data_IF_730756338040
#
_entry.id   IF_730756338040
#
_cell.length_a   1.000
_cell.length_b   1.000
_cell.length_c   1.000
_cell.angle_alpha   90.00
_cell.angle_beta   90.00
_cell.angle_gamma   90.00
#
_symmetry.space_group_name_H-M   'P 1'
#
loop_
_entity.id
_entity.type
_entity.pdbx_description
1 polymer ?
#
# COMPACT_ATOMS: atom_id res chain seq x y z
N UNK A 1 7.88 9.95 16.30
CA UNK A 1 8.34 8.94 15.19
C UNK A 1 7.80 8.75 13.70
N UNK A 2 8.61 8.96 12.87
CA UNK A 2 7.39 8.34 11.47
C UNK A 2 7.13 7.21 11.53
N UNK A 3 6.35 6.79 10.41
CA UNK A 3 5.48 5.55 10.34
C UNK A 3 4.75 5.70 9.06
N UNK A 4 4.78 4.85 8.43
CA UNK A 4 4.55 4.67 7.00
C UNK A 4 3.10 4.81 6.68
N UNK A 5 2.47 5.64 6.13
CA UNK A 5 1.40 5.80 5.66
C UNK A 5 0.77 5.20 4.30
N UNK A 6 -0.49 3.92 4.15
CA UNK A 6 -0.55 3.51 2.66
C UNK A 6 -1.90 4.30 2.22
N UNK A 7 -2.41 5.33 2.95
CA UNK A 7 -3.95 6.16 2.41
C UNK A 7 -3.35 6.48 1.29
N UNK A 8 -2.40 6.65 0.47
CA UNK A 8 -2.22 6.86 -0.84
C UNK A 8 -2.65 6.10 -1.92
N UNK A 9 -2.03 4.74 -1.56
CA UNK A 9 -2.23 3.62 -1.97
C UNK A 9 -4.06 3.19 -1.79
N UNK A 10 -4.95 3.39 -1.52
CA UNK A 10 -5.96 3.37 -1.34
C UNK A 10 -7.35 4.23 -1.96
N UNK A 11 -6.66 5.38 -1.76
CA UNK A 11 -7.09 6.26 -3.08
C UNK A 11 -7.01 6.28 -4.23
N UNK A 12 -5.84 5.63 -4.51
CA UNK A 12 -5.66 5.18 -6.08
C UNK A 12 -5.56 3.92 -6.27
N UNK A 13 -6.83 3.36 -5.76
CA UNK A 13 -7.54 1.72 -5.74
C UNK A 13 -8.84 2.74 -6.76
N UNK A 14 -9.56 3.34 -5.64
CA UNK A 14 -10.81 4.01 -5.78
C UNK A 14 -10.76 4.65 -6.81
N UNK A 15 -9.89 5.64 -6.59
CA UNK A 15 -9.62 6.81 -8.31
C UNK A 15 -9.94 5.44 -9.52
N UNK A 16 -9.04 4.41 -9.49
CA UNK A 16 -9.14 3.28 -10.85
C UNK A 16 -9.82 2.27 -10.67
N UNK A 17 -10.91 2.60 -9.92
CA UNK A 17 -12.24 1.25 -9.23
C UNK A 17 -11.74 0.01 -9.40
N UNK A 18 -10.48 -0.05 -8.95
CA UNK A 18 -9.55 -1.72 -8.60
C UNK A 18 -10.24 -2.00 -7.01
N UNK A 19 -10.72 -2.78 -6.63
CA UNK A 19 -10.84 -3.53 -5.88
C UNK A 19 -9.56 -4.19 -5.06
N UNK A 20 -9.83 -3.94 -3.77
CA UNK A 20 -8.51 -4.89 -3.12
C UNK A 20 -7.78 -6.36 -3.41
N UNK A 21 -9.36 -7.09 -3.77
CA UNK A 21 -8.76 -8.64 -3.77
C UNK A 21 -7.74 -8.31 -5.11
N UNK A 22 -8.29 -7.84 -6.07
CA UNK A 22 -7.70 -8.03 -7.61
C UNK A 22 -6.42 -7.06 -7.78
N UNK A 23 -6.14 -6.01 -6.23
CA UNK A 23 -4.51 -5.93 -5.94
C UNK A 23 -3.65 -6.78 -5.72
N UNK A 24 -4.19 -7.82 -4.55
CA UNK A 24 -3.86 -8.55 -4.04
C UNK A 24 -3.54 -9.83 -5.00
N UNK A 25 -4.21 -10.39 -6.32
CA UNK A 25 -4.07 -11.06 -6.79
C UNK A 25 -3.13 -10.93 -7.87
N UNK A 26 -3.53 -9.80 -8.50
CA UNK A 26 -2.13 -8.69 -9.33
C UNK A 26 -0.51 -9.01 -8.97
N UNK A 27 -1.05 -8.56 -7.65
CA UNK A 27 0.43 -7.88 -7.20
C UNK A 27 0.94 -9.48 -6.44
N UNK A 28 0.22 -10.42 -6.19
CA UNK A 28 0.90 -11.84 -5.14
C UNK A 28 0.88 -11.64 -4.31
N UNK A 29 -0.14 -10.86 -4.18
CA UNK A 29 0.13 -10.32 -1.97
C UNK A 29 -1.13 -11.33 -1.37
N UNK A 30 -0.17 -11.51 0.08
CA UNK A 30 -1.09 -12.66 0.73
C UNK A 30 -2.23 -11.56 1.13
N UNK A 31 -3.06 -12.38 2.03
CA UNK A 31 -4.26 -11.37 2.96
C UNK A 31 -3.46 -11.20 4.66
N UNK A 32 -2.15 -11.79 4.61
CA UNK A 32 -1.69 -11.28 5.98
C UNK A 32 -0.67 -10.37 5.73
N UNK A 33 -0.17 -10.27 4.86
CA UNK A 33 0.48 -8.69 4.17
C UNK A 33 -0.26 -7.62 3.73
N UNK A 34 -1.39 -8.05 3.03
CA UNK A 34 -2.49 -6.96 3.10
C UNK A 34 -2.68 -6.58 4.14
N UNK A 35 -2.97 -7.24 5.19
CA UNK A 35 -3.61 -7.04 6.82
C UNK A 35 -2.21 -6.18 7.02
N UNK A 36 -0.96 -5.89 6.89
CA UNK A 36 0.06 -4.96 7.32
C UNK A 36 -0.40 -3.81 6.63
N UNK A 37 -0.81 -3.28 5.48
CA UNK A 37 -0.60 -2.54 4.84
C UNK A 37 -1.88 -2.01 4.93
N UNK A 38 -2.89 -1.89 5.32
CA UNK A 38 -4.14 -1.64 6.28
C UNK A 38 -3.85 -1.06 7.59
N UNK A 39 -3.32 -1.49 8.12
CA UNK A 39 -2.95 -0.96 9.56
C UNK A 39 -1.60 -0.67 9.37
N UNK A 40 -1.41 0.25 8.61
CA UNK A 40 -0.22 0.88 8.27
C UNK A 40 1.42 0.46 8.93
N UNK A 41 1.46 -1.12 9.01
CA UNK A 41 2.65 -1.82 9.24
C UNK A 41 3.79 -1.63 8.40
N UNK A 42 5.04 -1.99 8.33
CA UNK A 42 6.20 -2.24 7.52
C UNK A 42 6.02 -3.51 6.83
N UNK A 43 5.85 -3.73 5.37
CA UNK A 43 6.03 -4.16 4.27
C UNK A 43 7.67 -4.43 3.87
N UNK A 44 7.75 -5.60 3.14
CA UNK A 44 9.46 -5.22 2.26
C UNK A 44 9.30 -4.43 0.69
N UNK A 45 10.26 -4.15 0.02
CA UNK A 45 10.36 -3.19 -0.58
C UNK A 45 9.81 -4.08 -1.70
N UNK A 46 10.59 -4.98 -1.72
CA UNK A 46 9.86 -5.84 -2.85
C UNK A 46 8.19 -6.06 -2.73
N UNK A 47 7.27 -6.15 -2.01
CA UNK A 47 5.66 -5.86 -2.21
C UNK A 47 5.54 -4.63 -2.71
N UNK A 48 6.57 -3.23 -2.54
CA UNK A 48 5.65 -1.98 -2.46
C UNK A 48 6.11 -1.68 -4.70
N UNK A 49 7.36 -2.73 -5.00
CA UNK A 49 7.52 -2.48 -6.03
C UNK A 49 6.66 -3.55 -7.02
N UNK A 50 5.92 -4.23 -6.28
CA UNK A 50 5.20 -5.55 -7.16
C UNK A 50 3.55 -4.86 -6.92
N UNK A 51 3.47 -4.20 -6.26
CA UNK A 51 2.18 -2.86 -6.06
C UNK A 51 2.70 -2.03 -7.43
N UNK A 52 3.87 -1.24 -7.03
CA UNK A 52 3.89 0.04 -8.07
C UNK A 52 3.78 -0.85 -9.68
N UNK A 53 4.25 -2.00 -9.91
CA UNK A 53 4.31 -2.63 -10.97
C UNK A 53 2.67 -2.23 -12.02
N UNK A 54 2.21 -3.07 -10.82
CA UNK A 54 0.45 -3.41 -10.79
C UNK A 54 -0.07 -1.97 -11.56
N UNK A 55 0.07 -0.84 -10.59
CA UNK A 55 0.01 0.22 -10.87
C UNK A 55 0.04 1.31 -11.78
N UNK A 56 1.23 0.80 -12.27
CA UNK A 56 1.94 2.17 -12.90
C UNK A 56 2.25 2.82 -12.37
N UNK A 57 2.84 2.97 -11.60
CA UNK A 57 2.81 4.24 -10.22
C UNK A 57 4.62 4.07 -9.73
N UNK A 58 5.14 5.68 -9.15
CA UNK A 58 6.07 5.46 -8.19
C UNK A 58 5.58 5.18 -7.05
N UNK A 59 6.35 4.72 -6.12
CA UNK A 59 6.43 4.48 -4.64
C UNK A 59 5.74 5.45 -4.20
N UNK A 60 6.23 6.78 -4.26
CA UNK A 60 5.83 7.90 -3.61
C UNK A 60 3.87 8.43 -3.89
N UNK A 61 3.41 7.53 -4.83
CA UNK A 61 2.17 7.71 -5.27
C UNK A 61 1.42 6.60 -4.47
N UNK A 62 2.03 6.01 -3.49
CA UNK A 62 0.99 4.63 -2.76
C UNK A 62 1.59 5.02 -1.58
N UNK A 63 2.68 5.34 -1.01
CA UNK A 63 3.68 5.35 0.37
C UNK A 63 3.57 6.57 0.60
N UNK A 64 3.46 7.03 1.97
CA UNK A 64 4.06 8.50 2.74
C UNK A 64 4.48 8.24 3.92
N UNK A 65 5.29 9.07 4.35
CA UNK A 65 5.85 9.18 6.01
C UNK A 65 4.41 9.88 6.61
N UNK A 66 4.38 9.53 7.96
CA UNK A 66 3.50 10.52 8.89
C UNK A 66 4.01 10.46 10.77
N UNK A 67 3.83 11.73 11.01
CA UNK A 67 4.37 11.78 12.42
C UNK A 67 3.48 10.80 13.25
N UNK A 68 3.43 10.07 14.09
CA UNK A 68 2.83 9.02 14.64
C UNK A 68 2.63 10.71 16.31
N UNK A 69 1.23 10.97 15.57
CA UNK A 69 0.44 11.15 16.52
C UNK A 69 0.14 10.45 17.34
N UNK A 70 1.20 10.02 18.89
CA UNK A 70 1.19 9.43 19.94
C UNK A 70 -0.83 9.80 20.46
N UNK A 71 -0.95 8.52 20.89
CA UNK A 71 -2.58 8.82 21.26
C UNK A 71 -2.70 9.43 22.73
#
# INVERSE_FOLDING_TARGET
MLSLSYKKLFKKLIDIEMKNYELMDKANISKSTFYKIKNNQNVTTDTLLRICNVLKCDISEIVGCVEDGGK
#
